data_IF_547133648351
#
_entry.id   IF_547133648351
#
_cell.length_a   1.000
_cell.length_b   1.000
_cell.length_c   1.000
_cell.angle_alpha   90.00
_cell.angle_beta   90.00
_cell.angle_gamma   90.00
#
_symmetry.space_group_name_H-M   'P 1'
#
loop_
_entity.id
_entity.type
_entity.pdbx_description
1 polymer ?
#
# COMPACT_ATOMS: atom_id res chain seq x y z
N UNK A 1 -0.82 12.17 -11.48
CA UNK A 1 0.46 12.36 -12.44
C UNK A 1 0.05 10.47 -12.76
N UNK A 2 0.96 9.91 -11.73
CA UNK A 2 0.94 8.27 -11.57
C UNK A 2 -0.36 7.31 -12.36
N UNK A 3 -1.69 8.00 -11.44
CA UNK A 3 -2.92 7.50 -11.52
C UNK A 3 -3.37 7.93 -13.61
N UNK A 4 -3.66 8.85 -13.51
CA UNK A 4 -3.64 8.75 -15.10
C UNK A 4 -2.69 8.42 -15.70
N UNK A 5 -1.43 7.73 -15.54
CA UNK A 5 -0.51 6.80 -16.66
C UNK A 5 -0.97 5.59 -16.58
N UNK A 6 -1.75 5.15 -15.27
CA UNK A 6 -2.07 3.87 -15.32
C UNK A 6 -3.30 3.51 -16.26
N UNK A 7 -4.44 4.49 -16.35
CA UNK A 7 -5.40 4.84 -16.87
C UNK A 7 -5.37 4.60 -18.31
N UNK A 8 -4.45 5.28 -18.84
CA UNK A 8 -3.97 5.58 -20.41
C UNK A 8 -3.54 3.86 -20.89
N UNK A 9 -2.71 3.48 -19.53
CA UNK A 9 -2.04 2.07 -19.79
C UNK A 9 -2.72 1.23 -20.46
N UNK A 10 -4.06 1.08 -19.13
CA UNK A 10 -4.73 0.26 -19.55
C UNK A 10 -5.97 0.28 -21.05
N UNK A 11 -5.64 1.65 -21.05
CA UNK A 11 -6.70 1.62 -22.55
C UNK A 11 -5.25 1.02 -23.94
N UNK A 12 -4.21 1.09 -23.64
CA UNK A 12 -3.25 0.59 -24.72
C UNK A 12 -3.06 -0.43 -24.45
N UNK A 13 -2.75 -1.10 -23.41
CA UNK A 13 -2.31 -2.75 -23.09
C UNK A 13 -3.01 -3.14 -22.17
N UNK A 14 -4.30 -3.44 -22.51
CA UNK A 14 -5.53 -4.08 -21.42
C UNK A 14 -4.97 -5.17 -20.52
N UNK A 15 -4.19 -6.13 -21.60
CA UNK A 15 -3.83 -7.43 -20.60
C UNK A 15 -2.21 -7.68 -19.84
N UNK A 16 -1.73 -6.10 -20.24
CA UNK A 16 -0.25 -6.00 -19.27
C UNK A 16 -0.48 -5.80 -18.13
N UNK A 17 0.16 -6.31 -16.63
CA UNK A 17 -0.01 -6.31 -15.95
C UNK A 17 0.22 -4.88 -15.06
N UNK A 18 1.05 -4.01 -15.97
CA UNK A 18 1.56 -2.60 -15.11
C UNK A 18 0.53 -1.47 -14.95
N UNK A 19 -0.48 -1.48 -15.70
CA UNK A 19 -1.61 -0.79 -15.14
C UNK A 19 -2.40 -1.31 -14.16
N UNK A 20 -1.78 -2.53 -13.39
CA UNK A 20 -2.85 -2.89 -12.24
C UNK A 20 -1.59 -2.48 -10.91
N UNK A 21 -0.32 -3.00 -11.15
CA UNK A 21 0.74 -2.35 -10.32
C UNK A 21 0.98 -0.68 -10.29
N UNK A 22 0.83 0.05 -10.93
CA UNK A 22 1.11 1.04 -10.91
C UNK A 22 -0.42 1.95 -10.22
N UNK A 23 -2.05 1.51 -10.17
CA UNK A 23 -2.42 1.35 -9.52
C UNK A 23 -2.16 0.97 -8.01
N UNK A 24 -1.67 -0.11 -7.82
CA UNK A 24 -1.19 -0.52 -6.11
C UNK A 24 -0.49 0.16 -5.61
N UNK A 25 0.51 0.74 -6.38
CA UNK A 25 1.38 1.40 -5.86
C UNK A 25 1.26 3.09 -5.15
N UNK A 26 -0.18 3.34 -6.27
CA UNK A 26 -0.33 4.48 -5.76
C UNK A 26 -1.46 4.63 -4.78
N UNK A 27 -2.27 3.42 -4.52
CA UNK A 27 -3.13 3.18 -3.24
C UNK A 27 -1.86 2.96 -2.02
N UNK A 28 -0.76 2.18 -2.34
CA UNK A 28 0.23 1.89 -1.07
C UNK A 28 0.56 3.46 -0.54
N UNK A 29 0.70 4.01 -1.65
CA UNK A 29 1.90 5.47 -1.49
C UNK A 29 0.42 6.66 -0.59
N UNK A 30 -1.02 6.44 -0.35
CA UNK A 30 -1.88 7.19 0.33
C UNK A 30 -1.79 6.50 1.32
N UNK A 31 -1.17 5.19 1.89
CA UNK A 31 -1.75 5.16 3.56
C UNK A 31 -0.38 5.39 4.55
N UNK A 32 -1.37 5.85 5.68
CA UNK A 32 -0.65 5.81 6.52
C UNK A 32 0.26 5.17 6.84
N UNK A 33 1.69 5.15 7.40
CA UNK A 33 2.55 4.21 8.03
C UNK A 33 1.94 3.02 8.52
N UNK A 34 1.76 3.24 9.29
CA UNK A 34 1.14 1.86 10.02
C UNK A 34 0.28 0.49 9.28
N UNK A 35 -0.72 1.07 8.87
CA UNK A 35 -1.45 0.64 7.76
C UNK A 35 -0.77 0.10 6.48
N UNK A 36 0.25 0.60 5.64
CA UNK A 36 1.07 0.83 4.97
C UNK A 36 1.69 -0.92 4.80
N UNK A 37 2.54 -0.78 6.51
CA UNK A 37 3.23 -1.78 6.79
C UNK A 37 2.59 -2.88 7.12
N UNK A 38 1.00 -3.10 8.04
CA UNK A 38 0.29 -3.71 7.71
C UNK A 38 -0.38 -4.50 6.02
N UNK A 39 0.43 -4.00 5.18
CA UNK A 39 0.17 -4.66 4.13
C UNK A 39 1.28 -5.52 3.15
N UNK A 40 2.21 -5.04 4.08
CA UNK A 40 3.97 -5.80 3.30
C UNK A 40 4.37 -7.51 4.41
N UNK A 41 4.21 -6.93 5.98
CA UNK A 41 4.56 -7.68 6.96
C UNK A 41 3.21 -9.12 7.28
N UNK A 42 3.30 -9.97 6.98
CA UNK A 42 2.40 -11.23 7.46
C UNK A 42 2.36 -11.64 9.06
N UNK A 43 3.99 -11.46 9.58
CA UNK A 43 3.91 -11.69 10.86
C UNK A 43 3.53 -10.98 12.09
N UNK A 44 2.68 -11.08 12.81
CA UNK A 44 2.15 -10.26 13.78
C UNK A 44 3.22 -9.87 14.88
N UNK A 45 3.41 -10.55 15.34
CA UNK A 45 4.78 -10.46 16.26
C UNK A 45 5.90 -9.21 15.10
N UNK A 46 6.39 -9.42 14.54
CA UNK A 46 7.06 -8.60 14.00
C UNK A 46 6.32 -6.75 13.84
N UNK A 47 5.19 -6.91 13.38
CA UNK A 47 4.40 -5.91 13.02
C UNK A 47 4.42 -5.24 14.65
N UNK A 48 3.66 -6.17 15.64
CA UNK A 48 4.11 -5.41 17.50
C UNK A 48 5.35 -5.33 17.50
N UNK A 49 6.34 -5.18 17.39
CA UNK A 49 7.06 -4.99 17.68
C UNK A 49 7.62 -3.92 16.90
N UNK A 50 7.51 -3.70 15.88
CA UNK A 50 7.70 -2.27 15.05
C UNK A 50 7.51 -1.43 15.44
N UNK A 51 5.81 -1.61 16.00
CA UNK A 51 5.29 -0.31 15.96
C UNK A 51 5.45 0.40 17.69
N UNK A 52 5.98 -0.84 18.65
CA UNK A 52 5.90 -0.79 20.04
C UNK A 52 7.57 0.38 19.72
N UNK A 53 8.60 -0.56 18.77
CA UNK A 53 9.99 0.40 19.00
C UNK A 53 9.91 2.28 18.51
N UNK A 54 8.81 1.78 17.35
CA UNK A 54 8.10 3.10 16.56
C UNK A 54 7.09 4.15 17.53
N UNK A 55 7.00 3.54 18.56
CA UNK A 55 6.03 4.46 19.64
C UNK A 55 4.67 4.72 18.84
N UNK A 56 4.18 4.05 17.87
CA UNK A 56 2.63 3.96 17.08
C UNK A 56 2.06 3.34 18.17
N UNK A 57 0.96 3.98 18.50
CA UNK A 57 -0.34 3.44 19.04
C UNK A 57 -1.18 3.04 17.91
N UNK A 58 -1.17 2.00 18.04
CA UNK A 58 -2.85 1.24 17.42
C UNK A 58 -3.91 2.10 17.91
N UNK A 59 -4.36 2.80 17.11
CA UNK A 59 -5.62 3.37 17.14
C UNK A 59 -6.81 2.38 16.87
N UNK A 60 -7.50 1.81 17.73
CA UNK A 60 -8.75 1.07 17.45
C UNK A 60 -9.59 1.56 16.36
N UNK A 61 -9.82 0.97 15.94
CA UNK A 61 -10.43 0.88 14.46
C UNK A 61 -12.70 1.08 15.79
N UNK A 62 -13.18 2.24 15.41
CA UNK A 62 -14.03 2.79 15.88
C UNK A 62 -15.23 2.21 15.19
#
# INVERSE_FOLDING_TARGET
>A
MLANAADILASIEPHSPVPYLIRRAVELGRLPFPELIQAFVREQNVLETMFRELGIEKKEPS
#
